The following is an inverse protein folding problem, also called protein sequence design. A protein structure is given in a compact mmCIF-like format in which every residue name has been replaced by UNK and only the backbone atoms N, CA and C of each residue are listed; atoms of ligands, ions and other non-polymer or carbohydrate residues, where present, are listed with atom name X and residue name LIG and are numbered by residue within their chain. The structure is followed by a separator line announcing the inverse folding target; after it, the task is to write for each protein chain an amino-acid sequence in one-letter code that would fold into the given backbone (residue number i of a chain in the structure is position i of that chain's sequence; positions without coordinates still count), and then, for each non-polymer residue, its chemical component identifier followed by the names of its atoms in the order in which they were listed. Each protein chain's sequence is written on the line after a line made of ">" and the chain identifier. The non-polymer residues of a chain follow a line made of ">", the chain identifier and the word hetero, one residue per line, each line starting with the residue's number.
data_IF_619909952588
#
_entry.id   IF_619909952588
#
_cell.length_a   1.000
_cell.length_b   1.000
_cell.length_c   1.000
_cell.angle_alpha   90.00
_cell.angle_beta   90.00
_cell.angle_gamma   90.00
#
_symmetry.space_group_name_H-M   'P 1'
#
loop_
_entity.id
_entity.type
_entity.pdbx_description
1 polymer ?
#
# COMPACT_ATOMS: atom_id res chain seq x y z
N UNK A 1 26.12 -39.32 18.54
CA UNK A 1 24.98 -39.01 17.33
C UNK A 1 23.67 -37.67 18.43
N UNK A 2 24.14 -36.64 18.36
CA UNK A 2 22.86 -35.85 19.40
C UNK A 2 21.43 -36.56 19.03
N UNK A 3 20.54 -36.36 20.49
CA UNK A 3 19.12 -37.39 20.22
C UNK A 3 18.42 -35.78 19.47
N UNK A 4 17.49 -36.47 18.46
CA UNK A 4 16.79 -35.56 18.06
C UNK A 4 15.86 -35.12 18.70
N UNK A 5 14.98 -34.17 18.52
CA UNK A 5 13.79 -33.56 19.56
C UNK A 5 12.94 -32.87 18.77
N UNK A 6 12.05 -33.69 17.53
CA UNK A 6 10.88 -33.17 16.37
C UNK A 6 9.91 -32.60 17.33
N UNK A 7 9.34 -33.03 18.34
CA UNK A 7 8.13 -32.06 19.11
C UNK A 7 8.66 -30.77 19.74
N UNK A 8 9.90 -30.44 19.75
CA UNK A 8 10.81 -28.93 20.15
C UNK A 8 10.89 -28.52 19.12
N UNK A 9 11.30 -29.21 18.15
CA UNK A 9 11.89 -28.02 16.72
C UNK A 9 10.29 -27.92 16.04
N UNK A 10 9.19 -28.46 16.12
CA UNK A 10 8.21 -27.90 15.66
C UNK A 10 7.61 -26.87 16.34
N UNK A 11 7.55 -27.11 18.07
CA UNK A 11 6.93 -25.87 18.39
C UNK A 11 7.91 -24.67 18.15
N UNK A 12 9.22 -24.95 18.15
CA UNK A 12 9.89 -23.46 18.19
C UNK A 12 9.72 -22.76 16.38
N UNK A 13 9.60 -23.85 15.89
CA UNK A 13 9.29 -23.15 14.15
C UNK A 13 7.69 -22.58 14.31
N UNK A 14 6.55 -23.06 14.90
CA UNK A 14 5.01 -22.53 15.31
C UNK A 14 5.37 -21.49 16.06
N UNK A 15 6.10 -21.26 16.65
CA UNK A 15 6.72 -19.91 17.48
C UNK A 15 7.14 -18.63 16.57
N UNK A 16 8.06 -19.16 16.05
CA UNK A 16 9.09 -18.66 15.03
C UNK A 16 7.79 -17.94 13.64
N UNK A 17 7.51 -18.89 13.02
CA UNK A 17 6.29 -18.52 12.52
C UNK A 17 5.39 -17.71 12.64
N UNK A 18 4.95 -17.19 13.98
CA UNK A 18 4.32 -16.69 14.09
C UNK A 18 4.43 -14.98 14.95
N UNK A 19 5.87 -15.31 15.03
CA UNK A 19 6.77 -13.69 15.42
C UNK A 19 6.94 -13.35 13.98
N UNK A 20 7.08 -13.66 12.89
CA UNK A 20 7.89 -13.06 12.09
C UNK A 20 6.47 -12.66 11.03
N UNK A 21 5.66 -13.12 11.47
CA UNK A 21 3.89 -12.66 10.97
C UNK A 21 3.11 -11.30 11.45
N UNK A 22 3.52 -11.55 12.61
CA UNK A 22 3.43 -10.56 13.96
C UNK A 22 4.50 -9.46 12.96
N UNK A 23 5.50 -9.26 13.21
CA UNK A 23 6.97 -8.07 12.70
C UNK A 23 6.36 -7.70 11.27
N UNK A 24 5.85 -8.55 10.73
CA UNK A 24 5.72 -8.02 9.37
C UNK A 24 4.71 -7.05 9.59
N UNK A 25 3.21 -7.80 9.68
CA UNK A 25 2.59 -7.39 10.05
C UNK A 25 2.73 -5.71 10.94
N UNK A 26 3.25 -5.77 11.84
CA UNK A 26 3.27 -4.51 12.56
C UNK A 26 4.59 -3.38 12.00
N UNK A 27 5.44 -4.00 10.70
CA UNK A 27 6.05 -2.73 9.90
C UNK A 27 5.17 -2.49 8.72
N UNK A 28 4.07 -3.52 8.49
CA UNK A 28 2.95 -2.80 7.05
C UNK A 28 1.85 -1.72 7.57
N UNK A 29 1.70 -2.09 9.16
CA UNK A 29 1.09 -0.85 9.59
C UNK A 29 1.61 0.37 10.15
N UNK A 30 2.99 0.36 9.62
CA UNK A 30 3.58 2.00 9.90
C UNK A 30 3.60 2.49 8.80
N UNK A 31 3.22 2.16 7.34
CA UNK A 31 3.32 1.95 6.09
C UNK A 31 2.00 2.76 5.31
N UNK A 32 2.14 3.34 4.65
CA UNK A 32 0.89 3.13 3.51
C UNK A 32 -0.38 1.94 3.39
N UNK A 33 0.73 1.07 3.46
CA UNK A 33 -0.39 -0.05 3.70
C UNK A 33 -0.81 -0.52 4.67
N UNK A 34 -1.43 0.02 5.44
CA UNK A 34 -2.17 0.19 7.16
C UNK A 34 -3.39 0.21 6.60
N UNK A 35 -3.72 1.03 5.52
CA UNK A 35 -5.34 1.07 5.59
C UNK A 35 -5.69 0.35 4.30
N UNK A 36 -4.91 -0.44 3.72
CA UNK A 36 -5.58 -1.36 2.52
C UNK A 36 -5.74 -2.52 3.08
N UNK A 37 -7.32 -3.24 2.88
CA UNK A 37 -7.79 -4.26 3.36
C UNK A 37 -6.45 -5.79 2.84
N UNK A 38 -7.12 -6.07 3.36
CA UNK A 38 -6.26 -7.71 3.42
C UNK A 38 -7.21 -8.71 3.48
N UNK A 39 -7.01 -9.90 2.65
CA UNK A 39 -7.61 -10.83 2.92
C UNK A 39 -6.77 -12.22 2.55
N UNK A 40 -6.83 -13.17 3.39
CA UNK A 40 -6.62 -14.31 3.48
C UNK A 40 -7.24 -15.22 2.17
N UNK A 41 -6.55 -16.17 1.39
CA UNK A 41 -7.10 -16.76 0.01
C UNK A 41 -6.94 -17.99 0.62
N UNK A 42 -7.40 -18.93 0.96
CA UNK A 42 -7.34 -20.19 1.10
C UNK A 42 -6.63 -21.34 -0.34
N UNK A 43 -7.62 -21.17 -0.98
CA UNK A 43 -7.51 -21.67 -2.37
C UNK A 43 -7.66 -20.63 -3.94
N UNK A 44 -7.06 -21.40 -4.64
CA UNK A 44 -6.49 -21.07 -5.90
C UNK A 44 -5.48 -20.05 -6.26
N UNK A 45 -4.80 -19.36 -7.07
CA UNK A 45 -3.90 -19.02 -7.37
C UNK A 45 -4.31 -17.79 -8.48
N UNK A 46 -5.30 -17.12 -8.62
CA UNK A 46 -6.25 -15.92 -9.28
C UNK A 46 -6.72 -15.10 -8.83
N UNK A 47 -7.48 -13.83 -9.00
CA UNK A 47 -8.10 -13.41 -8.69
C UNK A 47 -8.69 -13.05 -10.09
N UNK A 48 -10.19 -12.61 -10.64
CA UNK A 48 -10.36 -12.04 -11.01
C UNK A 48 -11.90 -11.37 -11.08
N UNK A 49 -11.56 -9.92 -11.75
CA UNK A 49 -12.83 -8.95 -12.15
C UNK A 49 -13.39 -8.34 -13.28
N UNK A 50 -14.59 -8.49 -13.20
CA UNK A 50 -15.35 -8.30 -14.39
C UNK A 50 -16.07 -6.67 -14.63
N UNK A 51 -15.33 -6.22 -15.82
CA UNK A 51 -15.35 -4.68 -16.08
C UNK A 51 -16.82 -4.59 -16.30
N UNK A 52 -17.57 -3.46 -15.96
CA UNK A 52 -18.98 -2.92 -17.03
C UNK A 52 -19.18 -3.25 -18.12
N UNK A 53 -18.05 -3.49 -18.99
CA UNK A 53 -17.82 -4.17 -20.28
C UNK A 53 -17.96 -5.19 -20.44
N UNK A 54 -17.85 -5.97 -19.56
CA UNK A 54 -17.83 -7.86 -19.54
C UNK A 54 -16.61 -7.90 -19.87
N UNK A 55 -15.67 -7.01 -19.92
CA UNK A 55 -14.09 -7.95 -19.81
C UNK A 55 -13.64 -8.21 -18.52
N UNK A 56 -13.14 -9.29 -18.27
CA UNK A 56 -12.78 -10.28 -17.36
C UNK A 56 -11.02 -9.86 -17.41
N UNK A 57 -10.54 -8.81 -16.47
CA UNK A 57 -9.60 -8.84 -15.84
C UNK A 57 -8.65 -9.73 -14.96
N UNK A 58 -7.90 -10.53 -15.52
CA UNK A 58 -7.47 -11.77 -14.29
C UNK A 58 -5.57 -11.49 -13.53
N UNK A 59 -5.33 -11.49 -12.34
CA UNK A 59 -4.24 -11.14 -12.02
C UNK A 59 -3.71 -12.72 -11.43
N UNK A 60 -2.22 -12.87 -11.16
CA UNK A 60 -2.04 -14.15 -10.62
C UNK A 60 -1.71 -13.44 -9.37
N UNK A 61 -1.12 -14.50 -8.42
CA UNK A 61 -0.24 -14.06 -7.10
C UNK A 61 1.20 -14.47 -7.46
N UNK A 62 1.81 -13.05 -6.95
CA UNK A 62 2.78 -13.08 -7.24
C UNK A 62 3.50 -13.59 -5.85
N UNK A 63 4.36 -14.74 -5.53
CA UNK A 63 5.29 -14.76 -4.30
C UNK A 63 6.17 -14.17 -3.71
N UNK A 64 6.75 -13.69 -2.82
CA UNK A 64 7.52 -12.95 -2.32
C UNK A 64 8.10 -14.45 -1.18
N UNK A 65 9.24 -14.29 -1.09
CA UNK A 65 10.02 -15.31 -0.66
C UNK A 65 11.59 -14.77 -0.76
N UNK A 66 12.12 -15.28 0.70
CA UNK A 66 13.56 -15.12 1.56
C UNK A 66 14.21 -15.98 2.01
N UNK A 67 15.18 -16.41 1.30
CA UNK A 67 15.73 -17.67 2.15
C UNK A 67 16.92 -16.66 3.33
N UNK A 68 16.56 -17.59 4.32
CA UNK A 68 17.46 -17.53 5.42
C UNK A 68 18.77 -18.51 5.52
N UNK A 69 19.99 -18.13 5.63
CA UNK A 69 20.99 -18.91 5.73
C UNK A 69 21.79 -19.13 6.72
N UNK A 70 21.81 -19.52 7.64
CA UNK A 70 22.70 -19.35 8.89
C UNK A 70 23.58 -20.70 9.13
N UNK A 71 24.90 -19.95 9.21
CA UNK A 71 26.40 -20.95 9.08
C UNK A 71 26.56 -21.06 10.72
N UNK A 72 26.58 -22.80 10.75
CA UNK A 72 27.29 -23.45 12.04
C UNK A 72 28.27 -22.44 13.38
N UNK A 73 28.98 -21.92 12.46
CA UNK A 73 30.13 -20.84 13.10
C UNK A 73 29.26 -19.96 13.64
N UNK A 74 28.28 -19.00 13.13
CA UNK A 74 27.67 -17.90 13.47
C UNK A 74 26.48 -18.42 14.51
N UNK A 75 25.95 -19.36 14.51
CA UNK A 75 25.23 -20.05 15.29
C UNK A 75 25.75 -20.63 16.95
N UNK A 76 26.89 -21.11 16.79
CA UNK A 76 27.90 -21.10 17.72
C UNK A 76 28.49 -20.35 18.31
N UNK A 77 28.19 -19.07 17.80
CA UNK A 77 28.90 -17.80 18.52
C UNK A 77 27.82 -17.07 19.16
N UNK A 78 26.50 -16.70 18.17
CA UNK A 78 25.48 -16.35 18.91
C UNK A 78 24.58 -16.71 19.59
N UNK A 79 24.70 -18.26 19.36
CA UNK A 79 23.14 -19.16 19.49
C UNK A 79 22.16 -18.36 18.89
N UNK A 80 20.43 -18.46 19.42
CA UNK A 80 19.49 -18.52 18.98
C UNK A 80 19.97 -16.67 18.36
N UNK A 81 19.92 -15.85 18.68
CA UNK A 81 19.88 -14.20 18.69
C UNK A 81 20.39 -14.59 16.88
N UNK A 82 21.36 -15.00 16.83
CA UNK A 82 21.41 -14.78 14.97
C UNK A 82 20.22 -15.48 13.94
N UNK A 83 19.51 -16.29 14.62
CA UNK A 83 17.92 -16.28 13.97
C UNK A 83 17.32 -15.19 13.93
N UNK A 84 17.51 -14.62 15.21
CA UNK A 84 16.20 -13.06 15.37
C UNK A 84 16.83 -12.28 14.27
N UNK A 85 18.18 -11.85 14.39
CA UNK A 85 18.39 -10.90 14.04
C UNK A 85 18.25 -11.00 12.19
N UNK A 86 18.91 -12.12 11.55
CA UNK A 86 18.14 -12.24 10.25
C UNK A 86 17.27 -12.58 9.94
N UNK A 87 16.46 -13.25 10.58
CA UNK A 87 14.48 -12.96 10.43
C UNK A 87 14.31 -11.71 10.55
N UNK A 88 14.79 -10.77 11.30
CA UNK A 88 14.28 -8.97 11.52
C UNK A 88 14.73 -9.12 10.60
N UNK A 89 15.76 -9.32 9.11
CA UNK A 89 16.11 -8.46 8.11
C UNK A 89 15.82 -8.94 6.50
N UNK A 90 14.99 -10.41 6.50
CA UNK A 90 14.30 -10.70 5.70
C UNK A 90 13.17 -10.58 5.84
N UNK A 91 12.28 -10.11 6.60
CA UNK A 91 11.06 -9.65 6.91
C UNK A 91 10.70 -8.88 6.39
N UNK A 92 12.44 -7.20 6.98
CA UNK A 92 12.11 -5.60 6.10
C UNK A 92 12.37 -5.76 4.73
N UNK A 93 13.02 -6.83 4.43
CA UNK A 93 13.46 -6.79 3.00
C UNK A 93 11.90 -7.67 2.15
N UNK A 94 11.43 -7.96 2.70
CA UNK A 94 10.18 -9.10 2.38
C UNK A 94 8.99 -7.78 2.46
N UNK A 95 8.90 -6.90 2.94
CA UNK A 95 7.85 -6.07 3.28
C UNK A 95 8.19 -5.09 2.47
N UNK A 96 9.38 -4.98 1.82
CA UNK A 96 9.85 -3.32 0.85
C UNK A 96 9.75 -4.28 -0.37
N UNK A 97 9.91 -5.44 -0.64
CA UNK A 97 9.28 -6.10 -2.15
C UNK A 97 7.97 -5.85 -2.21
N UNK A 98 7.40 -6.18 -1.39
CA UNK A 98 5.84 -6.31 -1.34
C UNK A 98 5.46 -5.07 -1.07
N UNK A 99 5.44 -3.38 -1.06
CA UNK A 99 5.52 -2.57 -0.86
C UNK A 99 6.20 -1.99 -2.21
N UNK A 100 6.81 -2.65 -2.77
CA UNK A 100 7.18 -1.70 -4.62
C UNK A 100 6.70 -2.58 -5.34
N UNK A 101 5.63 -3.90 -4.86
CA UNK A 101 5.46 -4.45 -6.05
C UNK A 101 3.73 -3.67 -6.19
N UNK A 102 3.15 -3.38 -4.52
CA UNK A 102 2.21 -3.06 -4.96
C UNK A 102 2.20 -0.83 -5.51
N UNK A 103 3.02 -0.75 -5.28
CA UNK A 103 3.39 0.88 -5.40
C UNK A 103 3.39 0.68 -7.18
N UNK A 104 3.84 -0.08 -8.01
CA UNK A 104 4.14 -1.08 -9.30
C UNK A 104 2.69 -1.08 -9.87
N UNK A 105 1.97 -1.98 -8.94
CA UNK A 105 0.40 -2.17 -9.33
C UNK A 105 -0.40 -0.93 -9.42
N UNK A 106 -0.42 0.28 -8.46
CA UNK A 106 -0.99 1.31 -8.61
C UNK A 106 -0.41 2.32 -9.69
N UNK A 107 0.82 2.28 -10.25
CA UNK A 107 1.40 2.81 -11.39
C UNK A 107 0.33 2.40 -12.84
N UNK A 108 0.69 1.23 -12.61
CA UNK A 108 0.02 0.40 -13.91
C UNK A 108 -1.37 0.52 -14.09
N UNK A 109 -1.86 0.28 -13.08
CA UNK A 109 -3.34 0.63 -12.73
C UNK A 109 -3.49 2.08 -13.21
N UNK A 110 -3.23 3.04 -12.56
CA UNK A 110 -3.43 4.58 -13.23
C UNK A 110 -2.82 4.78 -14.46
N UNK A 111 -1.74 4.29 -14.96
CA UNK A 111 -1.60 4.07 -16.78
C UNK A 111 -2.35 3.60 -17.30
N UNK A 112 -3.12 2.42 -17.29
CA UNK A 112 -4.00 1.73 -17.80
C UNK A 112 -5.52 3.34 -17.90
N UNK A 113 -5.98 3.79 -17.36
CA UNK A 113 -7.19 4.46 -17.30
C UNK A 113 -6.48 6.15 -17.65
N UNK A 114 -5.35 6.33 -17.96
CA UNK A 114 -4.89 7.55 -18.33
C UNK A 114 -5.17 8.73 -17.31
N UNK A 115 -4.84 7.84 -16.11
CA UNK A 115 -4.88 9.20 -14.86
C UNK A 115 -3.94 9.71 -14.66
N UNK A 116 -2.61 9.71 -15.07
CA UNK A 116 -0.94 9.48 -15.01
C UNK A 116 -1.13 11.50 -15.50
N UNK A 117 -0.76 12.22 -14.42
CA UNK A 117 -0.42 13.66 -15.05
C UNK A 117 1.13 14.04 -15.00
N UNK A 118 1.65 14.62 -15.76
CA UNK A 118 2.49 15.22 -16.19
C UNK A 118 2.41 16.52 -15.16
N UNK A 119 3.69 16.84 -14.26
CA UNK A 119 3.53 17.96 -13.96
C UNK A 119 4.70 19.36 -14.94
N UNK A 120 4.30 20.48 -15.67
CA UNK A 120 5.38 21.17 -16.24
C UNK A 120 6.18 21.72 -15.31
N UNK A 121 5.53 21.75 -14.61
CA UNK A 121 6.34 22.64 -13.35
C UNK A 121 6.97 21.64 -12.35
N UNK A 122 8.10 22.01 -11.37
CA UNK A 122 8.70 21.24 -10.30
C UNK A 122 8.20 21.51 -9.07
N UNK A 123 7.16 22.02 -8.96
CA UNK A 123 6.12 22.23 -8.07
C UNK A 123 5.20 21.45 -7.65
N UNK A 124 5.16 21.02 -6.38
CA UNK A 124 4.05 20.24 -5.83
C UNK A 124 2.43 20.66 -5.85
N UNK A 125 2.50 21.66 -5.87
CA UNK A 125 1.01 22.57 -5.90
C UNK A 125 0.58 22.22 -6.83
N UNK A 126 0.90 22.60 -7.98
CA UNK A 126 0.70 22.53 -9.88
C UNK A 126 0.06 21.00 -9.75
N UNK A 127 0.95 20.34 -9.44
CA UNK A 127 0.79 19.03 -9.87
C UNK A 127 0.03 18.11 -8.95
N UNK A 128 -0.12 18.87 -7.56
CA UNK A 128 -1.25 18.37 -6.80
C UNK A 128 -2.91 19.07 -7.03
N UNK A 129 -3.08 20.18 -7.54
CA UNK A 129 -4.25 20.84 -8.11
C UNK A 129 -4.61 19.68 -9.31
N UNK A 130 -3.78 19.66 -10.58
CA UNK A 130 -4.04 18.74 -11.51
C UNK A 130 -4.47 17.37 -11.14
N UNK A 131 -3.80 16.78 -10.08
CA UNK A 131 -3.93 15.34 -9.55
C UNK A 131 -5.61 15.58 -8.83
N UNK A 132 -5.96 16.26 -8.24
CA UNK A 132 -7.33 16.67 -7.44
C UNK A 132 -8.33 17.05 -8.68
N UNK A 133 -7.99 17.17 -9.90
CA UNK A 133 -8.98 17.81 -10.88
C UNK A 133 -9.34 16.48 -11.17
N UNK A 134 -8.59 15.58 -11.55
CA UNK A 134 -8.39 14.39 -12.45
C UNK A 134 -9.17 13.02 -11.57
N UNK A 135 -8.74 12.89 -10.13
CA UNK A 135 -8.97 11.61 -9.51
C UNK A 135 -11.30 12.02 -9.08
N UNK A 136 -11.85 11.12 -8.87
CA UNK A 136 -12.85 11.40 -8.07
C UNK A 136 -13.08 11.36 -6.66
N UNK A 137 -13.38 12.17 -6.29
CA UNK A 137 -13.77 11.84 -4.58
C UNK A 137 -15.23 11.78 -3.88
N UNK A 138 -15.23 11.21 -3.09
CA UNK A 138 -16.54 10.25 -2.20
C UNK A 138 -16.01 11.70 -0.63
N UNK A 139 -17.61 11.32 -0.55
CA UNK A 139 -17.48 12.62 0.57
C UNK A 139 -18.31 11.43 1.68
N UNK A 140 -18.45 11.78 2.91
CA UNK A 140 -19.14 11.37 4.02
C UNK A 140 -20.46 11.88 4.34
N UNK A 141 -21.13 11.90 5.24
CA UNK A 141 -22.54 12.04 5.34
C UNK A 141 -22.96 13.50 5.64
N UNK A 142 -21.49 13.84 5.98
CA UNK A 142 -21.09 15.38 7.00
C UNK A 142 -21.31 16.75 5.39
N UNK A 143 -20.60 15.81 4.39
CA UNK A 143 -20.30 16.30 2.92
C UNK A 143 -18.79 17.03 2.90
N UNK A 144 -17.80 15.97 4.11
CA UNK A 144 -16.19 16.31 3.89
C UNK A 144 -15.96 15.54 2.91
N UNK A 145 -14.93 15.74 2.33
CA UNK A 145 -14.20 14.74 1.44
C UNK A 145 -13.43 13.64 2.11
N UNK A 146 -13.75 12.01 1.59
CA UNK A 146 -12.64 11.07 2.35
C UNK A 146 -11.43 11.54 2.35
N UNK A 147 -10.69 11.14 3.65
CA UNK A 147 -8.87 11.51 3.61
C UNK A 147 -8.16 10.94 2.31
N UNK A 148 -7.50 11.44 1.64
CA UNK A 148 -6.88 11.21 0.77
C UNK A 148 -5.15 11.23 1.10
N UNK A 149 -4.52 9.74 0.93
CA UNK A 149 -3.19 9.23 1.45
C UNK A 149 -2.37 9.65 -0.07
N UNK A 150 -1.51 10.79 0.01
CA UNK A 150 -0.38 10.79 -0.80
C UNK A 150 0.78 10.15 -0.25
N UNK A 151 1.13 9.34 -1.59
CA UNK A 151 2.52 8.77 -1.66
C UNK A 151 3.30 9.72 -2.43
N UNK A 152 4.84 10.16 -1.30
CA UNK A 152 5.55 11.27 -2.31
C UNK A 152 6.70 10.38 -2.18
N UNK A 153 7.74 11.05 -2.71
CA UNK A 153 9.57 10.46 -2.98
C UNK A 153 10.32 11.51 -1.43
N UNK A 154 11.28 10.84 -1.26
CA UNK A 154 12.06 11.76 0.16
C UNK A 154 12.04 13.03 -0.34
N UNK A 155 12.56 12.95 -1.29
CA UNK A 155 12.89 14.59 -1.93
C UNK A 155 11.68 15.28 -2.64
N UNK A 156 10.74 14.90 -3.03
CA UNK A 156 9.56 15.85 -3.10
C UNK A 156 8.68 16.29 -1.77
N UNK A 157 9.02 15.20 -0.50
CA UNK A 157 8.69 15.77 1.14
C UNK A 157 9.56 17.19 0.89
N UNK A 158 10.85 16.93 1.34
CA UNK A 158 11.12 18.48 1.25
C UNK A 158 10.90 19.61 0.32
N UNK A 159 10.93 19.22 -0.36
CA UNK A 159 10.01 20.33 -1.38
C UNK A 159 8.94 21.25 -0.49
N UNK A 160 7.98 20.35 -0.46
CA UNK A 160 6.80 20.22 0.13
C UNK A 160 7.04 21.04 1.19
N UNK A 161 7.87 20.74 2.02
CA UNK A 161 8.13 21.49 3.73
C UNK A 161 8.31 22.87 3.39
N UNK A 162 9.25 22.91 2.34
CA UNK A 162 9.77 24.59 1.42
C UNK A 162 8.56 25.44 0.73
N UNK A 163 7.85 25.22 0.53
CA UNK A 163 6.68 25.32 -0.12
C UNK A 163 5.48 25.52 0.55
N UNK A 164 5.25 27.02 1.19
CA UNK A 164 4.35 27.29 1.96
C UNK A 164 3.23 27.87 1.66
N UNK A 165 2.02 26.99 2.11
CA UNK A 165 0.78 26.88 1.84
C UNK A 165 0.42 28.69 1.63
N UNK A 166 -0.03 28.66 0.42
CA UNK A 166 -0.89 29.92 -0.02
C UNK A 166 -2.21 30.25 0.51
N UNK A 167 -2.76 31.56 0.53
CA UNK A 167 -4.07 31.54 0.41
C UNK A 167 -4.53 31.24 -0.73
N UNK A 168 -4.16 31.73 -2.13
CA UNK A 168 -4.65 31.28 -3.48
C UNK A 168 -4.61 29.75 -3.60
N UNK A 169 -3.63 28.70 -3.24
CA UNK A 169 -3.77 27.68 -3.46
C UNK A 169 -4.54 26.68 -2.70
N UNK A 170 -5.25 27.48 -1.28
CA UNK A 170 -5.74 26.48 -0.39
C UNK A 170 -7.41 27.43 -1.09
N UNK A 171 -7.43 28.60 -1.67
CA UNK A 171 -8.67 28.95 -2.12
C UNK A 171 -8.82 28.06 -3.87
N UNK A 172 -8.00 27.93 -4.45
CA UNK A 172 -8.26 26.98 -5.79
C UNK A 172 -8.16 25.36 -5.06
N UNK A 173 -7.79 24.93 -4.57
CA UNK A 173 -8.40 23.58 -3.86
C UNK A 173 -9.79 23.38 -3.12
N UNK A 174 -10.03 24.82 -2.54
CA UNK A 174 -11.65 24.37 -2.20
C UNK A 174 -12.39 24.62 -2.93
N UNK A 175 -12.12 25.44 -4.39
CA UNK A 175 -13.35 25.59 -5.59
C UNK A 175 -13.05 24.44 -6.47
N UNK A 176 -12.13 23.16 -6.35
CA UNK A 176 -12.01 21.31 -6.86
C UNK A 176 -12.34 21.26 -5.78
N UNK A 177 -12.27 20.84 -4.82
CA UNK A 177 -13.78 20.41 -3.90
C UNK A 177 -15.07 20.59 -3.76
N UNK A 178 -15.31 21.62 -3.60
CA UNK A 178 -16.45 22.36 -4.45
C UNK A 178 -17.29 21.74 -5.18
N UNK A 179 -16.49 22.01 -6.74
CA UNK A 179 -16.84 21.33 -7.63
C UNK A 179 -17.34 19.89 -7.92
N UNK A 180 -16.31 19.12 -6.99
CA UNK A 180 -16.34 17.49 -6.92
C UNK A 180 -17.65 17.08 -5.83
N UNK A 181 -17.52 18.10 -5.29
CA UNK A 181 -18.55 17.56 -4.18
C UNK A 181 -20.16 17.63 -5.03
N UNK A 182 -20.26 18.40 -5.87
CA UNK A 182 -21.61 19.14 -6.37
C UNK A 182 -21.64 17.52 -7.58
N UNK A 183 -20.80 17.08 -8.59
CA UNK A 183 -20.55 15.97 -9.06
C UNK A 183 -21.29 14.58 -8.29
N UNK A 184 -20.78 14.57 -7.49
CA UNK A 184 -20.60 13.14 -6.46
C UNK A 184 -21.93 13.72 -5.91
N UNK A 185 -22.89 14.08 -5.54
CA UNK A 185 -24.29 15.06 -4.89
C UNK A 185 -25.13 13.71 -6.14
N UNK A 186 -24.81 14.69 -7.25
CA UNK A 186 -25.29 14.31 -8.57
C UNK A 186 -25.20 12.98 -8.84
N UNK A 187 -24.34 12.38 -9.32
CA UNK A 187 -23.93 10.86 -9.29
C UNK A 187 -24.54 9.92 -8.29
N UNK A 188 -24.91 10.55 -7.14
CA UNK A 188 -25.50 9.80 -5.96
C UNK A 188 -26.98 9.92 -5.77
N UNK A 189 -27.57 11.18 -6.65
CA UNK A 189 -29.13 11.18 -6.38
C UNK A 189 -29.49 10.12 -7.65
N UNK A 190 -29.01 10.22 -8.87
CA UNK A 190 -28.85 9.25 -9.68
C UNK A 190 -29.32 7.57 -9.22
N UNK A 191 -27.93 6.92 -8.64
CA UNK A 191 -27.95 5.93 -7.54
C UNK A 191 -29.12 5.29 -7.19
N UNK A 192 -30.31 6.86 -6.17
CA UNK A 192 -31.41 6.49 -5.58
C UNK A 192 -32.49 6.29 -6.46
N UNK A 193 -32.71 6.42 -7.44
CA UNK A 193 -33.55 6.56 -8.71
C UNK A 193 -33.88 5.00 -9.53
N UNK A 194 -33.37 4.23 -9.16
CA UNK A 194 -33.83 2.63 -9.12
C UNK A 194 -34.79 2.05 -7.26
N UNK A 195 -36.11 2.46 -7.68
CA UNK A 195 -37.66 2.04 -7.36
C UNK A 195 -38.04 1.71 -8.78
#
# INVERSE_FOLDING_TARGET
>A
MLPDFPKIKSHMEKIGVDKLRNMEKELLKKSFMADIPRYDFFEGNKISSENFDGEIDEQFFEKFEKEIIIKRDELLKKGLQVFEEKSQDAVKELVEEEKRSMLKTFSEAAEKVGNVTKSTTDSFKDAFLKMLEKISLDFDEFGNPNPLTIIVSPRMREKINQEPITPEFERNVYQIIEKKRKEWIDRESHRKLVD
#
